data_IF_228268022298
#
_entry.id   IF_228268022298
#
_cell.length_a   1.000
_cell.length_b   1.000
_cell.length_c   1.000
_cell.angle_alpha   90.00
_cell.angle_beta   90.00
_cell.angle_gamma   90.00
#
_symmetry.space_group_name_H-M   'P 1'
#
loop_
_entity.id
_entity.type
_entity.pdbx_description
1 polymer ?
#
# COMPACT_ATOMS: atom_id res chain seq x y z
N UNK A 1 -6.01 18.00 -10.01
CA UNK A 1 -5.55 17.41 -11.38
C UNK A 1 -6.16 18.52 -12.52
N UNK A 2 -7.03 19.46 -12.36
CA UNK A 2 -7.26 21.01 -13.24
C UNK A 2 -6.19 21.68 -12.86
N UNK A 3 -5.01 21.56 -11.91
CA UNK A 3 -3.82 22.26 -12.08
C UNK A 3 -3.00 21.76 -12.96
N UNK A 4 -3.14 20.63 -13.58
CA UNK A 4 -1.60 20.26 -13.97
C UNK A 4 -0.66 19.13 -13.05
N UNK A 5 -1.35 18.97 -12.05
CA UNK A 5 -0.67 18.08 -11.06
C UNK A 5 -1.25 17.14 -10.90
N UNK A 6 -0.43 15.78 -10.74
CA UNK A 6 -0.72 14.48 -10.68
C UNK A 6 -0.89 14.14 -8.78
N UNK A 7 -2.15 14.30 -8.13
CA UNK A 7 -1.89 13.94 -6.94
C UNK A 7 -1.77 12.48 -6.50
N UNK A 8 -0.87 12.41 -5.66
CA UNK A 8 -0.82 10.96 -4.44
C UNK A 8 -1.69 10.98 -3.63
N UNK A 9 -2.48 10.04 -3.79
CA UNK A 9 -3.57 9.51 -2.67
C UNK A 9 -3.08 8.75 -1.75
N UNK A 10 -2.99 9.24 -0.32
CA UNK A 10 -2.50 8.47 0.23
C UNK A 10 -3.65 8.27 1.63
N UNK A 11 -4.37 6.98 1.61
CA UNK A 11 -5.01 6.89 2.69
C UNK A 11 -4.69 5.38 3.82
N UNK A 12 -3.74 6.10 4.41
CA UNK A 12 -2.61 5.27 5.46
C UNK A 12 -3.75 4.14 6.33
N UNK A 13 -3.37 3.26 6.66
CA UNK A 13 -4.37 2.50 7.44
C UNK A 13 -2.78 2.55 8.75
N UNK A 14 -2.97 3.03 9.82
CA UNK A 14 -1.84 2.86 11.20
C UNK A 14 -1.87 1.51 11.90
N UNK A 15 -0.21 0.76 12.05
CA UNK A 15 -0.12 -0.46 12.25
C UNK A 15 -0.54 -0.48 13.89
N UNK A 16 -0.54 0.45 14.19
CA UNK A 16 -0.35 0.40 15.92
C UNK A 16 -1.70 -0.26 16.61
N UNK A 17 -1.42 -0.89 17.39
CA UNK A 17 -2.46 -2.41 17.79
C UNK A 17 -2.05 -3.21 18.20
N UNK A 18 -3.25 -4.52 18.69
CA UNK A 18 -2.77 -5.74 18.58
C UNK A 18 -3.32 -6.73 18.04
N UNK A 19 -4.09 -6.33 16.51
CA UNK A 19 -4.61 -6.68 15.49
C UNK A 19 -3.57 -7.75 14.77
N UNK A 20 -4.23 -8.95 14.05
CA UNK A 20 -3.86 -9.58 13.25
C UNK A 20 -3.53 -9.03 11.53
N UNK A 21 -2.96 -9.81 11.18
CA UNK A 21 -2.59 -9.24 9.75
C UNK A 21 -4.00 -9.13 8.63
N UNK A 22 -4.75 -10.41 9.24
CA UNK A 22 -6.07 -10.50 8.72
C UNK A 22 -6.97 -9.10 8.51
N UNK A 23 -7.05 -8.54 9.99
CA UNK A 23 -7.82 -7.51 10.58
C UNK A 23 -7.68 -5.86 9.94
N UNK A 24 -6.38 -5.88 9.64
CA UNK A 24 -5.10 -5.24 8.63
C UNK A 24 -5.83 -5.01 7.00
N UNK A 25 -5.91 -6.21 6.98
CA UNK A 25 -6.04 -6.33 5.39
C UNK A 25 -7.76 -6.04 5.12
N UNK A 26 -8.72 -6.17 5.84
CA UNK A 26 -10.24 -6.10 5.92
C UNK A 26 -10.41 -4.54 6.61
N UNK A 27 -9.36 -3.92 7.88
CA UNK A 27 -9.43 -2.95 7.82
C UNK A 27 -9.27 -1.73 6.26
N UNK A 28 -7.86 -2.31 5.80
CA UNK A 28 -7.07 -1.89 4.47
C UNK A 28 -8.55 -1.80 3.41
N UNK A 29 -8.96 -3.22 3.11
CA UNK A 29 -9.51 -3.54 1.70
C UNK A 29 -11.01 -2.23 2.11
N UNK A 30 -11.72 -2.18 3.13
CA UNK A 30 -12.96 -1.06 3.35
C UNK A 30 -12.50 0.33 3.37
N UNK A 31 -10.54 0.96 3.61
CA UNK A 31 -10.73 2.14 3.56
C UNK A 31 -10.17 2.37 2.15
N UNK A 32 -9.71 1.77 1.41
CA UNK A 32 -9.50 1.48 -0.27
C UNK A 32 -10.70 1.88 -0.90
N UNK A 33 -11.64 0.80 -0.78
CA UNK A 33 -12.68 0.85 -1.41
C UNK A 33 -13.69 2.17 -1.39
N UNK A 34 -13.71 2.91 -0.35
CA UNK A 34 -14.38 4.15 0.38
C UNK A 34 -13.42 4.94 -0.54
N UNK A 35 -12.56 5.05 -0.55
CA UNK A 35 -11.52 5.99 -1.16
C UNK A 35 -11.79 6.01 -2.32
N UNK A 36 -11.54 4.86 -3.29
CA UNK A 36 -11.97 4.67 -4.91
C UNK A 36 -13.37 4.96 -4.97
N UNK A 37 -14.24 4.72 -4.10
CA UNK A 37 -15.85 5.58 -4.55
C UNK A 37 -15.85 7.07 -4.23
N UNK A 38 -15.04 7.55 -3.51
CA UNK A 38 -15.02 8.82 -2.99
C UNK A 38 -13.95 9.45 -4.88
N UNK A 39 -13.08 8.79 -5.07
CA UNK A 39 -12.09 9.71 -6.09
C UNK A 39 -13.02 9.55 -7.41
N UNK A 40 -13.92 8.36 -7.38
CA UNK A 40 -15.33 8.41 -8.61
C UNK A 40 -16.16 9.42 -8.80
N UNK A 41 -16.47 9.54 -7.27
CA UNK A 41 -17.42 10.50 -7.24
C UNK A 41 -17.02 12.13 -7.66
N UNK A 42 -15.59 12.48 -7.81
CA UNK A 42 -15.33 13.61 -8.05
C UNK A 42 -14.55 13.73 -9.21
N UNK A 43 -14.79 12.14 -10.09
CA UNK A 43 -14.38 12.12 -11.56
C UNK A 43 -13.12 12.65 -11.52
N UNK A 44 -11.98 11.37 -10.76
CA UNK A 44 -11.08 11.44 -10.89
C UNK A 44 -10.21 10.89 -12.50
N UNK A 45 -9.06 11.81 -12.79
CA UNK A 45 -8.52 10.90 -13.80
C UNK A 45 -7.59 10.03 -13.33
N UNK A 46 -8.19 8.33 -13.37
CA UNK A 46 -7.02 7.28 -12.90
C UNK A 46 -6.04 6.98 -13.37
N UNK A 47 -5.41 7.49 -14.43
CA UNK A 47 -4.55 7.20 -14.98
C UNK A 47 -3.51 8.36 -15.13
N UNK A 48 -3.98 9.64 -14.23
CA UNK A 48 -3.21 11.16 -13.65
C UNK A 48 -3.42 10.77 -12.42
N UNK A 49 -3.29 9.50 -11.28
CA UNK A 49 -3.21 9.93 -10.03
C UNK A 49 -1.84 8.66 -9.38
N UNK A 50 -1.50 8.63 -8.47
CA UNK A 50 -1.04 7.13 -7.61
C UNK A 50 -1.03 7.54 -6.50
N UNK A 51 -1.50 6.25 -6.11
CA UNK A 51 -1.81 5.15 -4.73
C UNK A 51 -0.54 5.21 -3.85
N UNK A 52 -0.59 5.76 -2.76
CA UNK A 52 0.47 5.82 -1.56
C UNK A 52 0.07 4.89 -0.31
N UNK A 53 -0.49 3.87 -0.35
CA UNK A 53 -0.78 3.09 1.00
C UNK A 53 0.15 2.38 1.69
N UNK A 54 -0.42 1.77 2.65
CA UNK A 54 0.24 1.00 4.05
C UNK A 54 0.28 -0.30 3.41
N UNK A 55 1.64 -0.99 3.61
CA UNK A 55 1.71 -2.87 3.38
C UNK A 55 0.61 -2.86 4.52
N UNK A 56 0.41 -4.53 4.33
CA UNK A 56 -0.19 -4.97 5.06
C UNK A 56 -0.11 -6.06 5.83
N UNK A 57 0.65 -5.89 7.52
CA UNK A 57 1.18 -6.21 7.77
C UNK A 57 0.49 -6.92 9.73
N UNK A 58 0.63 -7.39 10.45
CA UNK A 58 -0.06 -7.40 11.75
C UNK A 58 0.59 -5.69 12.46
N UNK A 59 -0.49 -6.04 13.13
CA UNK A 59 -0.48 -4.91 14.06
C UNK A 59 1.21 -4.92 15.25
N UNK A 60 1.75 -3.75 15.09
CA UNK A 60 2.99 -4.20 16.30
C UNK A 60 3.12 -3.82 17.56
N UNK A 61 1.65 -3.96 18.04
CA UNK A 61 1.49 -4.83 19.80
C UNK A 61 1.01 -6.15 19.38
N UNK A 62 0.62 -6.71 18.28
CA UNK A 62 0.13 -8.11 18.58
C UNK A 62 0.96 -9.30 18.47
N UNK A 63 2.15 -9.09 18.58
CA UNK A 63 3.87 -10.11 18.95
C UNK A 63 3.75 -11.08 17.50
N UNK A 64 3.32 -10.61 17.07
CA UNK A 64 3.00 -11.20 15.56
C UNK A 64 3.91 -10.94 14.40
N UNK A 65 4.47 -11.77 13.51
CA UNK A 65 5.44 -11.34 12.38
C UNK A 65 4.95 -11.93 11.45
N UNK A 66 5.49 -11.70 10.22
CA UNK A 66 4.78 -12.18 9.17
C UNK A 66 6.01 -11.77 8.27
N UNK A 67 5.80 -13.13 7.18
CA UNK A 67 6.93 -13.50 6.18
C UNK A 67 6.59 -12.19 5.17
N UNK A 68 7.76 -11.78 4.42
CA UNK A 68 7.62 -11.17 2.68
C UNK A 68 6.38 -11.54 1.94
N UNK A 69 6.96 -12.65 1.67
CA UNK A 69 5.82 -13.27 1.25
C UNK A 69 4.23 -13.30 1.93
N UNK A 70 3.97 -13.38 2.95
CA UNK A 70 2.82 -12.95 3.65
C UNK A 70 1.72 -11.67 3.77
N UNK A 71 2.96 -10.80 3.63
CA UNK A 71 2.89 -9.60 3.32
C UNK A 71 2.65 -8.74 2.13
N UNK A 72 3.38 -9.84 0.97
CA UNK A 72 3.25 -9.38 -0.75
C UNK A 72 2.20 -9.93 -0.77
N UNK A 73 1.75 -11.40 -0.34
CA UNK A 73 0.30 -11.85 -0.62
C UNK A 73 -0.88 -10.71 -0.31
N UNK A 74 -1.27 -10.66 1.06
CA UNK A 74 -2.16 -9.58 1.69
C UNK A 74 -2.00 -8.67 0.90
N UNK A 75 -1.15 -7.81 0.93
CA UNK A 75 -1.23 -6.81 0.12
C UNK A 75 -1.53 -6.54 -1.47
N UNK A 76 -1.32 -7.57 -1.99
CA UNK A 76 -1.44 -7.22 -3.04
C UNK A 76 -2.97 -7.24 -4.12
N UNK A 77 -2.74 -8.82 -3.22
CA UNK A 77 -4.56 -9.34 -3.46
C UNK A 77 -5.55 -8.70 -2.48
N UNK A 78 -5.27 -7.82 -1.76
CA UNK A 78 -6.05 -6.90 -1.06
C UNK A 78 -6.40 -5.02 -2.00
N UNK A 79 -5.23 -4.66 -2.33
CA UNK A 79 -5.38 -3.77 -4.06
C UNK A 79 -6.10 -4.50 -5.11
N UNK A 80 -5.74 -6.17 -5.54
CA UNK A 80 -6.64 -6.56 -6.50
C UNK A 80 -7.99 -6.49 -6.31
N UNK A 81 -8.42 -6.68 -5.18
CA UNK A 81 -9.92 -6.11 -4.84
C UNK A 81 -10.71 -5.07 -4.84
N UNK A 82 -9.63 -3.81 -4.80
CA UNK A 82 -10.15 -2.34 -4.51
C UNK A 82 -10.05 -1.29 -5.51
N UNK A 83 -8.91 -1.58 -6.09
CA UNK A 83 -7.98 -1.04 -6.64
C UNK A 83 -8.32 -0.77 -8.43
N UNK A 84 -8.82 -0.03 -9.49
CA UNK A 84 -8.58 -0.15 -11.01
C UNK A 84 -8.04 -0.33 -11.70
N UNK A 85 -7.77 -0.95 -12.26
CA UNK A 85 -6.05 -1.25 -13.52
C UNK A 85 -5.77 -0.17 -14.35
N UNK A 86 -6.63 0.98 -14.26
CA UNK A 86 -6.42 2.32 -14.78
C UNK A 86 -5.28 2.94 -13.95
N UNK A 87 -5.43 2.56 -12.62
CA UNK A 87 -4.05 3.42 -12.10
C UNK A 87 -2.56 3.20 -12.67
N UNK A 88 -1.61 3.97 -13.03
CA UNK A 88 -0.36 3.63 -13.04
C UNK A 88 0.80 3.16 -12.40
N UNK A 89 0.32 3.47 -11.01
CA UNK A 89 1.42 2.90 -10.00
C UNK A 89 1.19 3.22 -8.68
N UNK A 90 1.37 2.74 -7.58
CA UNK A 90 1.60 2.20 -6.02
C UNK A 90 2.90 2.45 -5.76
N UNK A 91 2.94 3.40 -4.80
CA UNK A 91 3.93 3.65 -4.30
C UNK A 91 3.98 3.77 -2.72
N UNK A 92 4.63 2.80 -2.12
CA UNK A 92 4.48 2.31 -0.71
C UNK A 92 4.80 3.35 0.41
N UNK A 93 3.93 3.34 1.72
CA UNK A 93 4.70 4.38 2.44
C UNK A 93 5.46 2.80 3.44
N UNK A 94 6.56 3.19 3.67
CA UNK A 94 7.49 2.18 4.73
C UNK A 94 6.89 2.12 6.12
N UNK A 95 5.75 3.09 6.44
CA UNK A 95 5.53 3.33 7.77
C UNK A 95 6.24 3.10 8.74
N UNK A 96 6.16 2.52 9.83
CA UNK A 96 7.40 2.14 11.11
C UNK A 96 8.05 0.72 10.92
N UNK A 97 8.16 0.39 9.55
CA UNK A 97 9.37 -0.70 8.84
C UNK A 97 10.56 -0.01 9.22
N UNK A 98 11.83 -0.84 9.39
CA UNK A 98 12.82 -0.78 9.28
C UNK A 98 13.57 -1.03 8.12
N UNK A 99 14.65 -0.49 7.21
CA UNK A 99 14.85 -0.62 5.87
C UNK A 99 15.03 -1.55 5.29
N UNK A 100 15.35 -2.30 5.90
CA UNK A 100 15.88 -3.67 5.48
C UNK A 100 14.20 -4.49 5.11
N UNK A 101 13.20 -4.86 6.06
CA UNK A 101 12.05 -4.69 6.05
C UNK A 101 11.10 -4.51 5.14
N UNK A 102 11.24 -2.98 4.89
CA UNK A 102 10.23 -2.52 3.89
C UNK A 102 11.00 -3.12 2.54
N UNK A 103 12.44 -2.92 2.29
CA UNK A 103 12.77 -3.36 0.81
C UNK A 103 12.76 -4.86 0.61
N UNK A 104 12.47 -5.70 1.67
CA UNK A 104 12.72 -6.89 1.20
C UNK A 104 10.89 -7.44 0.74
N UNK A 105 9.67 -6.86 1.89
CA UNK A 105 8.34 -6.79 1.78
C UNK A 105 8.05 -6.24 -0.08
N UNK A 106 8.67 -5.04 -0.05
CA UNK A 106 8.38 -4.95 -1.46
C UNK A 106 9.14 -5.71 -2.56
N UNK A 107 10.04 -6.29 -2.50
CA UNK A 107 10.78 -6.95 -3.54
C UNK A 107 10.08 -8.36 -3.54
N UNK A 108 9.07 -8.95 -2.44
CA UNK A 108 8.34 -9.77 -2.32
C UNK A 108 7.06 -9.88 -3.38
N UNK A 109 6.45 -8.52 -2.90
CA UNK A 109 5.44 -7.92 -4.02
C UNK A 109 5.59 -8.28 -5.30
N UNK A 110 6.85 -7.25 -5.86
CA UNK A 110 7.40 -7.55 -7.56
C UNK A 110 7.70 -8.61 -7.74
N UNK A 111 8.13 -9.92 -6.91
CA UNK A 111 8.59 -11.32 -7.27
C UNK A 111 7.48 -12.15 -7.76
N UNK A 112 6.26 -11.85 -6.39
CA UNK A 112 4.93 -13.01 -6.63
C UNK A 112 4.51 -12.59 -7.47
N UNK A 113 3.80 -11.41 -7.63
CA UNK A 113 2.96 -10.68 -8.58
C UNK A 113 3.43 -9.70 -10.10
N UNK A 114 4.37 -10.70 -10.72
CA UNK A 114 4.83 -9.72 -11.86
C UNK A 114 3.87 -9.25 -13.07
N UNK A 115 2.71 -9.80 -12.87
CA UNK A 115 1.95 -9.38 -13.83
C UNK A 115 0.73 -8.06 -13.14
N UNK A 116 1.18 -7.68 -12.11
CA UNK A 116 0.12 -6.83 -11.38
C UNK A 116 -0.06 -5.88 -12.46
N UNK A 117 -1.34 -5.56 -12.59
CA UNK A 117 -1.59 -4.14 -13.14
C UNK A 117 -1.42 -3.25 -13.01
N UNK A 118 -0.26 -2.78 -12.08
CA UNK A 118 -0.02 -1.30 -11.47
C UNK A 118 1.71 -1.95 -11.80
N UNK A 119 2.52 -0.92 -11.90
CA UNK A 119 3.59 -0.94 -11.07
C UNK A 119 3.87 -0.64 -9.76
N UNK A 120 4.61 -1.61 -8.98
CA UNK A 120 4.82 -1.77 -7.24
C UNK A 120 5.98 -0.85 -6.98
N UNK A 121 6.11 0.14 -6.50
CA UNK A 121 7.19 1.24 -6.10
C UNK A 121 7.40 1.39 -4.85
N UNK A 122 7.90 2.25 -4.20
CA UNK A 122 8.20 3.19 -3.02
C UNK A 122 7.93 4.56 -3.02
N UNK A 123 7.20 5.12 -1.50
CA UNK A 123 7.66 6.70 -1.64
C UNK A 123 8.14 6.41 0.08
N UNK A 124 8.97 6.49 0.69
CA UNK A 124 9.56 5.83 1.88
C UNK A 124 10.39 6.87 2.54
N UNK A 125 10.16 7.61 3.59
CA UNK A 125 10.68 8.49 4.18
C UNK A 125 11.56 7.91 4.89
N UNK A 126 11.67 7.42 6.35
CA UNK A 126 12.24 7.18 7.12
C UNK A 126 13.33 6.01 6.73
N UNK A 127 12.72 4.76 5.86
CA UNK A 127 13.32 4.03 5.36
C UNK A 127 14.28 3.85 4.10
N UNK A 128 14.60 5.46 3.94
CA UNK A 128 15.86 6.11 2.94
C UNK A 128 16.51 7.01 3.85
N UNK A 129 16.10 6.94 4.98
CA UNK A 129 16.75 8.24 5.52
C UNK A 129 17.90 7.64 7.09
N UNK A 130 16.91 6.62 7.63
CA UNK A 130 17.93 6.29 8.62
C UNK A 130 19.27 5.96 9.21
N UNK A 131 20.02 5.70 7.58
CA UNK A 131 21.73 5.02 7.64
C UNK A 131 22.39 6.22 7.09
N UNK A 132 21.73 7.14 6.79
CA UNK A 132 22.11 8.49 6.47
C UNK A 132 23.17 9.46 7.09
#
# INVERSE_FOLDING_TARGET
QMNGLVPIIEPEVLMDGAHGIEVQRWVTEKVQAATMKALSDVNIEWEGMLLKPNMILPGTDSGKTASPEDVAKNTVEGLMRTLPAAVPGITFLSGGQSEEEATRNLNAMNKLYPNAPWKLSFSFGRALQASV
#
